data_IF_008330238574
#
_entry.id   IF_008330238574
#
_cell.length_a   1.000
_cell.length_b   1.000
_cell.length_c   1.000
_cell.angle_alpha   90.00
_cell.angle_beta   90.00
_cell.angle_gamma   90.00
#
_symmetry.space_group_name_H-M   'P 1'
#
loop_
_entity.id
_entity.type
_entity.pdbx_description
1 polymer ?
#
# COMPACT_ATOMS: atom_id res chain seq x y z
N UNK A 1 60.63 -17.35 54.95
CA UNK A 1 61.37 -18.52 53.95
C UNK A 1 59.90 -19.23 53.42
N UNK A 2 60.02 -19.41 51.84
CA UNK A 2 58.98 -19.21 51.16
C UNK A 2 58.34 -20.48 50.85
N UNK A 3 56.88 -20.38 50.60
CA UNK A 3 56.21 -20.41 49.32
C UNK A 3 55.14 -20.07 48.61
N UNK A 4 54.51 -18.99 48.26
CA UNK A 4 54.22 -19.02 46.76
C UNK A 4 53.16 -19.54 46.14
N UNK A 5 52.46 -19.17 45.47
CA UNK A 5 51.46 -19.76 44.59
C UNK A 5 49.94 -20.67 45.28
N UNK A 6 48.62 -19.63 44.98
CA UNK A 6 47.74 -19.53 43.43
C UNK A 6 46.59 -19.25 43.68
N UNK A 7 46.10 -18.00 43.16
CA UNK A 7 44.86 -18.06 42.23
C UNK A 7 44.09 -18.44 42.69
N UNK A 8 43.25 -17.20 43.01
CA UNK A 8 41.78 -16.91 43.00
C UNK A 8 41.13 -16.90 41.14
N UNK A 9 40.54 -18.26 41.15
CA UNK A 9 39.90 -18.24 39.65
C UNK A 9 38.55 -17.96 40.27
N UNK A 10 38.34 -16.49 39.54
CA UNK A 10 36.92 -15.89 39.47
C UNK A 10 36.58 -16.34 37.75
N UNK A 11 35.31 -17.02 38.33
CA UNK A 11 34.89 -17.27 36.91
C UNK A 11 34.15 -16.46 36.37
N UNK A 12 34.78 -16.11 35.51
CA UNK A 12 33.98 -14.83 34.74
C UNK A 12 33.24 -15.28 33.63
N UNK A 13 31.99 -15.46 34.26
CA UNK A 13 30.70 -15.75 33.66
C UNK A 13 30.84 -14.85 32.58
N UNK A 14 31.47 -14.99 31.03
CA UNK A 14 31.58 -14.05 30.14
C UNK A 14 29.70 -13.95 29.82
N UNK A 15 29.24 -13.27 30.42
CA UNK A 15 27.68 -12.33 30.30
C UNK A 15 28.14 -12.10 28.80
N UNK A 16 28.60 -11.97 28.10
CA UNK A 16 29.36 -11.43 26.76
C UNK A 16 28.78 -12.06 25.40
N UNK A 17 26.96 -13.04 25.76
CA UNK A 17 26.38 -12.81 24.62
C UNK A 17 25.01 -12.75 24.88
N UNK A 18 25.01 -11.81 25.57
CA UNK A 18 23.76 -11.12 25.25
C UNK A 18 23.78 -9.50 24.48
N UNK A 19 22.55 -9.80 23.32
CA UNK A 19 21.95 -8.76 22.65
C UNK A 19 22.98 -9.27 21.12
N UNK A 20 22.72 -10.10 20.66
CA UNK A 20 22.28 -9.80 18.90
C UNK A 20 21.50 -8.48 18.63
N UNK A 21 22.40 -7.61 18.00
CA UNK A 21 21.39 -6.27 17.16
C UNK A 21 20.16 -6.70 16.62
N UNK A 22 18.89 -6.60 16.93
CA UNK A 22 17.50 -6.43 16.63
C UNK A 22 17.77 -5.49 14.83
N UNK A 23 18.27 -6.32 14.13
CA UNK A 23 17.91 -5.12 12.87
C UNK A 23 16.84 -5.03 12.67
N UNK A 24 16.59 -3.13 12.74
CA UNK A 24 15.67 -2.44 12.18
C UNK A 24 14.61 -3.02 11.30
N UNK A 25 13.31 -4.03 12.01
CA UNK A 25 12.49 -4.82 11.07
C UNK A 25 12.15 -3.59 9.72
N UNK A 26 12.80 -3.61 8.45
CA UNK A 26 12.71 -2.97 7.59
C UNK A 26 11.66 -2.64 7.57
N UNK A 27 10.81 -1.67 7.86
CA UNK A 27 9.30 -1.15 7.56
C UNK A 27 9.18 -1.54 6.14
N UNK A 28 7.88 -2.93 5.90
CA UNK A 28 7.80 -3.24 4.85
C UNK A 28 6.86 -1.74 4.35
N UNK A 29 7.66 -0.91 3.69
CA UNK A 29 6.63 -0.44 2.94
C UNK A 29 5.47 -0.28 2.03
N UNK A 30 4.35 -0.40 2.31
CA UNK A 30 2.92 -1.15 1.68
C UNK A 30 3.40 -0.65 0.16
N UNK A 31 3.07 -1.50 -0.81
CA UNK A 31 3.19 -1.73 -1.93
C UNK A 31 2.66 -0.36 -2.24
N UNK A 32 2.95 0.91 -2.76
CA UNK A 32 2.67 1.95 -3.01
C UNK A 32 2.05 1.93 -4.57
N UNK A 33 0.76 1.87 -4.88
CA UNK A 33 -0.01 1.38 -6.00
C UNK A 33 0.32 2.64 -6.53
N UNK A 34 1.33 2.24 -8.03
CA UNK A 34 1.60 3.56 -8.60
C UNK A 34 0.63 4.30 -9.78
N UNK A 35 -0.19 4.73 -9.08
CA UNK A 35 -1.12 5.92 -9.79
C UNK A 35 -0.86 6.83 -10.46
N UNK A 36 -0.96 7.05 -11.50
CA UNK A 36 -0.61 8.75 -12.14
C UNK A 36 -1.65 9.42 -11.48
N UNK A 37 -0.90 10.71 -10.94
CA UNK A 37 -1.76 11.71 -9.90
C UNK A 37 -3.30 11.98 -10.31
N UNK A 38 -3.41 11.87 -12.20
CA UNK A 38 -4.24 12.34 -12.54
C UNK A 38 -5.30 11.21 -12.29
N UNK A 39 -5.48 9.96 -12.16
CA UNK A 39 -5.93 9.16 -12.04
C UNK A 39 -6.92 9.26 -10.74
N UNK A 40 -5.82 9.21 -9.98
CA UNK A 40 -6.22 9.27 -8.38
C UNK A 40 -7.33 10.77 -8.14
N UNK A 41 -6.88 11.79 -8.77
CA UNK A 41 -7.77 13.15 -8.34
C UNK A 41 -8.87 12.69 -8.98
N UNK A 42 -8.78 12.24 -10.63
CA UNK A 42 -10.40 12.11 -10.88
C UNK A 42 -10.98 10.79 -10.40
N UNK A 43 -10.43 10.03 -9.44
CA UNK A 43 -11.25 9.23 -8.65
C UNK A 43 -11.98 9.55 -7.24
N UNK A 44 -11.02 10.44 -6.78
CA UNK A 44 -11.23 11.52 -5.47
C UNK A 44 -12.01 12.25 -5.47
N UNK A 45 -12.08 13.20 -6.98
CA UNK A 45 -12.61 14.41 -7.39
C UNK A 45 -13.30 14.16 -8.65
N UNK A 46 -14.16 13.23 -8.77
CA UNK A 46 -15.21 12.54 -9.46
C UNK A 46 -16.11 14.04 -10.36
N UNK A 47 -15.89 13.60 -11.88
CA UNK A 47 -16.37 14.44 -13.21
C UNK A 47 -17.86 14.21 -13.61
N UNK A 48 -18.50 14.76 -13.52
CA UNK A 48 -19.68 14.67 -14.41
C UNK A 48 -20.43 12.96 -14.15
N UNK A 49 -20.21 13.09 -12.94
CA UNK A 49 -20.65 11.40 -12.17
C UNK A 49 -22.78 11.66 -12.40
N UNK A 50 -23.55 11.30 -12.48
CA UNK A 50 -24.61 11.13 -12.87
C UNK A 50 -25.44 10.46 -13.95
N UNK A 51 -26.51 10.93 -14.45
CA UNK A 51 -27.37 10.51 -15.07
C UNK A 51 -28.87 11.58 -15.96
N UNK A 52 -28.17 11.30 -16.95
CA UNK A 52 -29.35 12.46 -18.22
C UNK A 52 -30.64 11.82 -18.11
N UNK A 53 -31.56 12.17 -18.72
CA UNK A 53 -33.04 12.20 -18.60
C UNK A 53 -32.89 11.17 -20.14
N UNK A 54 -33.02 9.77 -19.99
CA UNK A 54 -33.14 8.64 -21.17
C UNK A 54 -34.26 8.95 -22.10
N UNK A 55 -35.17 9.61 -22.00
CA UNK A 55 -36.28 9.87 -22.82
C UNK A 55 -36.42 10.96 -23.51
N UNK A 56 -35.63 12.07 -23.50
CA UNK A 56 -34.97 13.23 -23.89
C UNK A 56 -34.26 12.74 -25.27
N UNK A 57 -34.74 12.78 -26.47
CA UNK A 57 -34.15 12.66 -28.06
C UNK A 57 -33.18 12.94 -27.98
N UNK A 58 -32.76 14.43 -27.40
CA UNK A 58 -30.83 14.86 -27.23
C UNK A 58 -30.30 14.02 -26.95
N UNK A 59 -30.40 12.97 -25.55
CA UNK A 59 -29.85 12.27 -24.61
C UNK A 59 -28.99 10.96 -25.58
N UNK A 60 -28.21 10.96 -26.18
CA UNK A 60 -27.40 9.69 -26.49
C UNK A 60 -26.82 8.69 -25.30
N UNK A 61 -27.06 7.88 -24.68
CA UNK A 61 -26.58 7.12 -24.00
C UNK A 61 -25.98 5.64 -24.63
N UNK A 62 -24.55 5.25 -24.00
CA UNK A 62 -23.42 4.01 -24.61
C UNK A 62 -23.58 3.22 -23.11
N UNK A 63 -23.53 2.04 -23.02
CA UNK A 63 -23.07 1.26 -22.08
C UNK A 63 -22.61 0.26 -22.85
N UNK A 64 -21.41 -0.47 -22.49
CA UNK A 64 -19.84 -0.93 -22.67
C UNK A 64 -19.17 -1.63 -21.36
N UNK A 65 -18.97 -2.98 -21.83
CA UNK A 65 -18.24 -3.64 -20.83
C UNK A 65 -18.56 -5.43 -20.34
N UNK A 66 -17.73 -6.05 -20.05
CA UNK A 66 -18.28 -7.38 -19.42
C UNK A 66 -18.18 -7.63 -18.21
N UNK A 67 -19.23 -7.98 -17.88
CA UNK A 67 -19.11 -8.37 -16.28
C UNK A 67 -18.35 -9.17 -15.39
N UNK A 68 -18.57 -9.98 -16.36
CA UNK A 68 -17.24 -11.37 -16.12
C UNK A 68 -16.05 -10.75 -15.93
N UNK A 69 -15.37 -9.24 -16.98
CA UNK A 69 -13.88 -8.98 -16.74
C UNK A 69 -13.46 -7.69 -15.81
N UNK A 70 -14.75 -7.74 -14.78
CA UNK A 70 -15.15 -6.55 -13.68
C UNK A 70 -15.15 -5.09 -14.49
N UNK A 71 -15.33 -4.86 -15.80
CA UNK A 71 -15.29 -3.65 -16.12
C UNK A 71 -16.72 -3.41 -16.83
N UNK A 72 -17.43 -2.29 -16.80
CA UNK A 72 -18.79 -1.58 -17.44
C UNK A 72 -18.57 -0.07 -16.95
N UNK A 73 -18.92 0.55 -18.11
CA UNK A 73 -19.11 1.59 -18.03
C UNK A 73 -20.43 2.02 -18.81
N UNK A 74 -21.17 3.18 -18.56
CA UNK A 74 -22.36 4.05 -18.82
C UNK A 74 -21.42 5.21 -19.20
N UNK A 75 -22.38 5.60 -20.71
CA UNK A 75 -21.53 7.27 -21.15
C UNK A 75 -22.94 7.88 -21.11
N UNK A 76 -23.51 8.82 -21.34
CA UNK A 76 -24.36 9.74 -21.84
C UNK A 76 -24.34 11.27 -22.44
N UNK A 77 -24.38 11.58 -23.64
CA UNK A 77 -24.12 12.70 -23.81
C UNK A 77 -25.56 13.31 -24.63
N UNK A 78 -25.49 14.99 -23.76
CA UNK A 78 -26.58 15.87 -24.49
C UNK A 78 -26.04 16.13 -26.25
N UNK A 79 -26.65 16.26 -27.04
CA UNK A 79 -26.50 16.41 -28.04
C UNK A 79 -27.78 17.34 -28.36
N UNK A 80 -26.88 18.80 -28.57
CA UNK A 80 -27.86 19.97 -29.33
C UNK A 80 -28.17 19.91 -30.70
#
# INVERSE_FOLDING_TARGET
MAAAGAGRLRRAASALLLRSPRLPARELSAPARLYHKKVVDHYENPRNVGSLDKTSKNVGTGLVGAPACGDVMKLQVLAG
#
